data_IF_311524281223
#
_entry.id   IF_311524281223
#
_cell.length_a   1.000
_cell.length_b   1.000
_cell.length_c   1.000
_cell.angle_alpha   90.00
_cell.angle_beta   90.00
_cell.angle_gamma   90.00
#
_symmetry.space_group_name_H-M   'P 1'
#
loop_
_entity.id
_entity.type
_entity.pdbx_description
1 polymer ?
#
# COMPACT_ATOMS: atom_id res chain seq x y z
N UNK A 1 4.09 -2.97 5.10
CA UNK A 1 2.62 -3.05 4.37
C UNK A 1 2.52 -2.23 2.46
N UNK A 2 3.57 -0.99 2.43
CA UNK A 2 3.01 -0.85 0.92
C UNK A 2 3.86 -1.59 0.26
N UNK A 3 5.27 -1.89 0.39
CA UNK A 3 6.30 -3.04 -0.32
C UNK A 3 5.40 -3.99 -1.12
N UNK A 4 4.74 -4.69 -0.16
CA UNK A 4 3.86 -5.64 -0.41
C UNK A 4 2.71 -5.23 -0.74
N UNK A 5 2.15 -4.27 -0.88
CA UNK A 5 0.96 -4.00 -1.77
C UNK A 5 1.14 -3.57 -3.04
N UNK A 6 2.39 -2.74 -3.12
CA UNK A 6 2.74 -2.61 -4.58
C UNK A 6 3.29 -3.95 -5.72
N UNK A 7 3.81 -4.84 -4.98
CA UNK A 7 4.15 -6.01 -5.55
C UNK A 7 2.43 -6.90 -5.69
N UNK A 8 2.44 -6.98 -4.93
CA UNK A 8 1.31 -8.57 -4.74
C UNK A 8 -0.42 -7.88 -5.24
N UNK A 9 -0.25 -6.54 -4.73
CA UNK A 9 -1.80 -5.54 -4.66
C UNK A 9 -2.56 -6.16 -3.32
N UNK A 10 -1.53 -7.02 -2.19
CA UNK A 10 -2.21 -7.30 -0.80
C UNK A 10 -1.54 -6.92 0.35
N UNK A 11 -1.29 -6.07 0.98
CA UNK A 11 -0.79 -5.53 1.67
C UNK A 11 -0.17 -6.40 3.44
N UNK A 12 -0.90 -7.63 2.99
CA UNK A 12 -0.73 -8.68 3.89
C UNK A 12 -0.14 -9.92 3.46
N UNK A 13 0.60 -9.70 2.02
CA UNK A 13 1.30 -10.77 1.97
C UNK A 13 2.39 -11.56 2.39
N UNK A 14 2.59 -12.66 2.64
CA UNK A 14 3.55 -13.52 2.62
C UNK A 14 5.21 -12.60 2.02
N UNK A 15 6.34 -13.17 2.56
CA UNK A 15 7.90 -13.38 1.87
C UNK A 15 7.81 -13.74 0.11
N UNK A 16 7.60 -15.00 0.88
CA UNK A 16 7.36 -16.17 -0.78
C UNK A 16 6.24 -15.38 -1.68
N UNK A 17 5.02 -15.20 -1.35
CA UNK A 17 4.47 -14.32 -2.25
C UNK A 17 5.27 -13.69 -2.56
N UNK A 18 5.70 -12.36 -2.37
CA UNK A 18 6.10 -11.08 -2.56
C UNK A 18 7.52 -11.62 -3.63
N UNK A 19 8.47 -12.85 -3.40
CA UNK A 19 9.84 -13.05 -3.94
C UNK A 19 8.94 -13.76 -5.41
N UNK A 20 7.84 -14.55 -5.05
CA UNK A 20 6.92 -15.31 -6.41
C UNK A 20 6.86 -14.29 -7.65
N UNK A 21 6.84 -12.96 -6.86
CA UNK A 21 5.97 -12.43 -8.06
C UNK A 21 7.01 -11.28 -8.49
N UNK A 22 7.83 -10.94 -8.08
CA UNK A 22 9.21 -10.67 -8.75
C UNK A 22 10.00 -11.21 -9.12
N UNK A 23 10.01 -12.05 -9.69
CA UNK A 23 10.07 -13.83 -10.35
C UNK A 23 9.40 -13.65 -11.64
N UNK A 24 8.28 -13.09 -11.10
CA UNK A 24 7.15 -13.09 -12.40
C UNK A 24 7.46 -11.73 -12.93
N UNK A 25 7.27 -10.76 -12.44
CA UNK A 25 7.68 -9.43 -13.03
C UNK A 25 8.69 -8.87 -13.32
N UNK A 26 9.74 -9.35 -12.80
CA UNK A 26 11.30 -9.14 -13.70
C UNK A 26 12.01 -10.69 -14.27
N UNK A 27 12.06 -10.27 -15.45
CA UNK A 27 12.96 -11.27 -16.00
C UNK A 27 14.51 -11.47 -15.53
N UNK A 28 15.17 -12.17 -14.85
CA UNK A 28 16.38 -12.56 -14.19
C UNK A 28 17.20 -13.75 -14.66
N UNK A 29 18.16 -13.26 -15.43
CA UNK A 29 18.89 -14.56 -16.36
C UNK A 29 19.61 -15.09 -14.78
N UNK A 30 18.62 -16.73 -14.74
CA UNK A 30 18.89 -17.89 -14.09
C UNK A 30 19.04 -17.37 -12.76
N UNK A 31 19.31 -16.53 -11.83
CA UNK A 31 19.73 -16.74 -10.42
C UNK A 31 18.79 -16.61 -10.04
N UNK A 32 18.41 -17.69 -8.79
CA UNK A 32 17.88 -17.68 -7.71
C UNK A 32 18.62 -16.48 -6.80
N UNK A 33 17.84 -14.89 -6.76
CA UNK A 33 18.01 -14.13 -6.10
C UNK A 33 18.24 -14.82 -4.78
N UNK A 34 19.44 -14.14 -3.94
CA UNK A 34 19.51 -14.10 -2.36
C UNK A 34 18.81 -13.38 -1.58
N UNK A 35 18.42 -13.87 -0.47
CA UNK A 35 16.97 -12.58 0.19
C UNK A 35 17.12 -11.08 0.15
N UNK A 36 18.63 -10.96 0.48
CA UNK A 36 19.15 -9.70 0.39
C UNK A 36 18.96 -8.64 -0.63
N UNK A 37 18.85 -9.80 -1.71
CA UNK A 37 18.83 -9.07 -2.98
C UNK A 37 17.60 -8.45 -3.58
N UNK A 38 16.56 -10.28 -2.86
CA UNK A 38 15.68 -10.02 -3.52
C UNK A 38 14.32 -8.69 -2.60
N UNK A 39 15.21 -8.36 -1.24
CA UNK A 39 14.39 -7.59 -0.33
C UNK A 39 15.09 -6.15 -1.43
N UNK A 40 15.66 -5.74 -1.81
CA UNK A 40 16.59 -4.54 -2.37
C UNK A 40 15.49 -4.50 -3.53
N UNK A 41 15.90 -5.35 -4.55
CA UNK A 41 14.57 -5.50 -5.57
C UNK A 41 13.35 -4.90 -5.58
N UNK A 42 12.65 -5.41 -4.28
CA UNK A 42 11.48 -5.16 -4.09
C UNK A 42 11.32 -3.85 -3.30
N UNK A 43 12.21 -3.02 -2.84
CA UNK A 43 11.90 -1.86 -2.19
C UNK A 43 12.07 -0.44 -3.71
N UNK A 44 13.57 -0.97 -4.75
CA UNK A 44 13.59 -0.25 -6.35
C UNK A 44 12.14 -0.54 -6.77
N UNK A 45 11.50 -1.84 -7.01
CA UNK A 45 10.51 -1.80 -7.87
C UNK A 45 9.31 -1.23 -7.11
N UNK A 46 9.22 -1.26 -5.86
CA UNK A 46 8.58 -0.25 -4.78
C UNK A 46 8.65 1.59 -5.56
N UNK A 47 9.23 1.81 -5.16
CA UNK A 47 9.90 3.35 -5.61
C UNK A 47 9.59 3.75 -6.85
N UNK A 48 10.22 2.29 -7.98
CA UNK A 48 9.65 2.55 -9.06
C UNK A 48 8.27 2.93 -9.84
N UNK A 49 7.68 2.10 -9.14
CA UNK A 49 5.84 2.11 -9.23
C UNK A 49 5.46 2.94 -8.82
N UNK A 50 5.59 3.46 -7.84
CA UNK A 50 5.11 5.07 -6.73
C UNK A 50 5.19 6.31 -8.10
N UNK A 51 6.45 6.24 -8.65
CA UNK A 51 6.95 6.86 -9.43
C UNK A 51 6.02 7.14 -10.59
N UNK A 52 5.53 6.18 -11.67
CA UNK A 52 4.46 5.70 -12.54
C UNK A 52 3.35 5.61 -12.12
N UNK A 53 2.89 5.22 -11.24
CA UNK A 53 1.43 4.83 -10.74
C UNK A 53 1.32 3.80 -10.87
N UNK A 54 0.69 3.20 -10.44
CA UNK A 54 0.56 1.52 -10.46
C UNK A 54 0.07 1.12 -11.72
N UNK A 55 -0.35 0.30 -12.48
CA UNK A 55 -0.67 -0.36 -13.69
C UNK A 55 -2.31 -0.44 -13.14
N UNK A 56 -3.20 0.38 -13.93
CA UNK A 56 -4.77 0.22 -12.87
C UNK A 56 -5.07 0.42 -11.69
N UNK A 57 -4.17 1.56 -11.65
CA UNK A 57 -4.23 2.37 -10.38
C UNK A 57 -4.96 3.91 -11.13
N UNK A 58 -6.55 3.67 -11.29
CA UNK A 58 -6.95 4.33 -11.08
C UNK A 58 -7.19 5.85 -10.32
N UNK A 59 -6.39 6.97 -10.37
CA UNK A 59 -6.74 7.72 -9.38
C UNK A 59 -8.39 7.94 -8.88
N UNK A 60 -8.65 6.63 -8.11
CA UNK A 60 -9.94 7.25 -7.62
C UNK A 60 -9.56 8.09 -7.28
N UNK A 61 -10.31 9.31 -7.55
CA UNK A 61 -11.46 11.10 -6.92
C UNK A 61 -11.79 10.25 -5.50
N UNK A 62 -10.74 9.92 -4.66
CA UNK A 62 -10.89 9.96 -3.66
C UNK A 62 -11.50 11.06 -2.87
N UNK A 63 -12.79 10.70 -2.39
CA UNK A 63 -13.80 12.20 -2.14
C UNK A 63 -12.52 12.70 -1.26
N UNK A 64 -11.79 14.02 -1.34
CA UNK A 64 -11.15 14.42 -0.38
C UNK A 64 -11.86 14.93 0.58
N UNK A 65 -12.68 14.10 1.21
CA UNK A 65 -13.36 14.69 2.54
C UNK A 65 -12.15 14.92 3.87
N UNK A 66 -11.21 16.06 3.37
CA UNK A 66 -10.37 16.18 4.41
C UNK A 66 -11.11 16.60 5.57
N UNK A 67 -12.18 15.93 5.90
CA UNK A 67 -12.72 16.61 7.15
C UNK A 67 -11.32 15.57 8.20
N UNK A 68 -10.95 16.25 8.65
CA UNK A 68 -10.24 15.56 9.92
C UNK A 68 -11.23 15.26 10.90
N UNK A 69 -11.12 13.97 11.46
CA UNK A 69 -12.42 13.76 12.42
C UNK A 69 -11.97 14.65 13.51
N UNK A 70 -12.27 16.06 13.63
CA UNK A 70 -12.22 16.54 14.86
C UNK A 70 -13.30 16.23 15.59
N UNK A 71 -12.93 16.05 17.02
CA UNK A 71 -13.75 15.65 17.59
C UNK A 71 -15.17 16.71 18.02
N UNK A 72 -14.47 17.53 17.89
CA UNK A 72 -15.62 19.18 18.01
C UNK A 72 -16.57 18.96 17.00
N UNK A 73 -16.11 18.06 15.51
CA UNK A 73 -16.95 17.86 14.49
C UNK A 73 -17.98 16.68 14.70
N UNK A 74 -17.37 15.90 15.35
CA UNK A 74 -18.06 14.92 15.82
C UNK A 74 -19.47 14.97 16.85
N UNK A 75 -18.75 15.46 17.76
CA UNK A 75 -19.90 15.94 19.21
C UNK A 75 -20.91 17.05 18.18
N UNK A 76 -20.51 17.96 17.31
CA UNK A 76 -21.76 18.87 16.65
C UNK A 76 -22.35 18.10 15.63
N UNK A 77 -22.09 17.01 15.12
CA UNK A 77 -22.87 15.87 14.48
C UNK A 77 -23.73 15.21 15.18
N UNK A 78 -23.34 14.93 16.57
CA UNK A 78 -24.12 14.41 17.68
C UNK A 78 -24.66 15.03 18.82
N UNK A 79 -25.34 15.96 18.96
CA UNK A 79 -25.35 16.69 20.71
C UNK A 79 -26.04 15.80 21.46
N UNK A 80 -27.23 14.26 21.26
CA UNK A 80 -27.58 13.18 22.16
C UNK A 80 -26.66 12.68 22.61
N UNK A 81 -25.35 12.32 21.50
CA UNK A 81 -24.77 11.27 22.74
C UNK A 81 -23.79 11.97 23.45
N UNK A 82 -23.85 13.21 23.73
CA UNK A 82 -22.91 13.83 24.80
C UNK A 82 -23.83 14.37 25.91
N UNK A 83 -25.45 14.22 26.01
CA UNK A 83 -25.85 14.73 27.40
C UNK A 83 -26.00 13.33 28.34
N UNK A 84 -24.36 13.34 29.04
CA UNK A 84 -24.40 12.07 30.13
C UNK A 84 -23.57 12.31 31.30
N UNK A 85 -23.47 13.12 31.74
CA UNK A 85 -22.76 13.68 33.10
C UNK A 85 -24.09 14.74 34.08
#
# INVERSE_FOLDING_TARGET
>A
KEVKKAITGNGNASKDQVAFMLNKMVSLPDEKLKNDATDALAVAWCHYMKGRGLPGAVKKKTHQNNKKSDWASFVADNPDRVKGL
#
